data_IF_155853087440
#
_entry.id   IF_155853087440
#
_cell.length_a   1.000
_cell.length_b   1.000
_cell.length_c   1.000
_cell.angle_alpha   90.00
_cell.angle_beta   90.00
_cell.angle_gamma   90.00
#
_symmetry.space_group_name_H-M   'P 1'
#
loop_
_entity.id
_entity.type
_entity.pdbx_description
1 polymer ?
#
# COMPACT_ATOMS: atom_id res chain seq x y z
N UNK A 1 9.04 -6.94 3.62
CA UNK A 1 7.71 -6.87 3.64
C UNK A 1 6.76 -5.83 3.85
N UNK A 2 6.28 -4.90 3.24
CA UNK A 2 4.92 -4.28 3.29
C UNK A 2 4.01 -4.07 3.34
N UNK A 3 2.43 -3.86 3.71
CA UNK A 3 1.28 -4.23 3.35
C UNK A 3 0.71 -2.89 3.34
N UNK A 4 0.23 -2.75 2.02
CA UNK A 4 -0.47 -1.28 2.49
C UNK A 4 -2.37 -1.48 2.10
N UNK A 5 -3.18 -1.11 2.92
CA UNK A 5 -4.32 -1.46 3.05
C UNK A 5 -5.10 -0.05 2.92
N UNK A 6 -6.09 0.27 1.56
CA UNK A 6 -6.99 1.53 1.13
C UNK A 6 -7.99 0.95 1.51
N UNK A 7 -8.47 -0.39 1.88
CA UNK A 7 -9.82 -0.47 2.22
C UNK A 7 -10.59 0.06 3.38
N UNK A 8 -10.52 1.19 3.54
CA UNK A 8 -10.72 1.46 5.10
C UNK A 8 -12.60 1.47 5.50
N UNK A 9 -13.35 1.33 4.24
CA UNK A 9 -14.31 0.59 4.46
C UNK A 9 -15.55 2.15 4.83
N UNK A 10 -15.10 3.85 5.02
CA UNK A 10 -15.73 4.62 5.36
C UNK A 10 -16.18 5.30 4.14
N UNK A 11 -15.86 4.96 2.66
CA UNK A 11 -16.22 5.42 1.46
C UNK A 11 -17.47 5.12 0.75
N UNK A 12 -17.92 3.99 1.03
CA UNK A 12 -18.78 2.94 0.71
C UNK A 12 -20.38 3.02 1.46
N UNK A 13 -21.08 3.87 -0.08
CA UNK A 13 -22.42 3.30 0.43
C UNK A 13 -23.05 4.13 -0.41
N UNK A 14 -22.41 5.04 -1.72
CA UNK A 14 -23.38 5.97 -1.81
C UNK A 14 -23.69 5.33 -3.54
N UNK A 15 -24.21 6.10 -4.03
CA UNK A 15 -25.22 5.46 -4.99
C UNK A 15 -24.45 5.42 -6.25
N UNK A 16 -22.88 5.79 -6.57
CA UNK A 16 -21.95 6.11 -7.72
C UNK A 16 -21.18 4.68 -7.12
N UNK A 17 -21.01 3.94 -6.66
CA UNK A 17 -20.02 2.98 -5.50
C UNK A 17 -18.78 3.18 -6.73
N UNK A 18 -19.74 2.65 -7.96
CA UNK A 18 -18.32 1.96 -8.62
C UNK A 18 -16.98 3.20 -9.37
N UNK A 19 -17.97 3.89 -9.28
CA UNK A 19 -16.72 5.48 -9.71
C UNK A 19 -16.48 5.95 -8.86
N UNK A 20 -16.93 6.00 -7.50
CA UNK A 20 -16.54 6.64 -6.13
C UNK A 20 -15.35 5.40 -5.81
N UNK A 21 -15.36 4.36 -6.09
CA UNK A 21 -14.25 3.02 -5.79
C UNK A 21 -13.00 3.54 -6.78
N UNK A 22 -13.37 3.77 -8.10
CA UNK A 22 -11.98 4.12 -8.89
C UNK A 22 -11.51 5.43 -8.87
N UNK A 23 -12.56 6.57 -7.98
CA UNK A 23 -11.42 7.34 -7.95
C UNK A 23 -10.69 7.59 -6.58
N UNK A 24 -11.05 6.87 -5.83
CA UNK A 24 -10.50 6.52 -4.77
C UNK A 24 -9.26 5.85 -4.78
N UNK A 25 -9.11 4.81 -4.96
CA UNK A 25 -8.29 3.94 -6.12
C UNK A 25 -7.05 4.78 -6.61
N UNK A 26 -7.50 5.81 -7.52
CA UNK A 26 -6.37 6.31 -7.98
C UNK A 26 -5.94 7.27 -7.38
N UNK A 27 -6.48 8.01 -6.34
CA UNK A 27 -6.07 9.19 -5.81
C UNK A 27 -4.88 8.35 -4.74
N UNK A 28 -5.40 6.99 -3.88
CA UNK A 28 -4.74 6.13 -3.30
C UNK A 28 -2.95 5.44 -3.83
N UNK A 29 -3.13 5.44 -5.48
CA UNK A 29 -2.60 4.42 -6.07
C UNK A 29 -0.78 5.93 -6.31
N UNK A 30 -1.77 7.22 -6.47
CA UNK A 30 -0.39 8.37 -6.26
C UNK A 30 0.40 8.25 -5.08
N UNK A 31 -0.70 8.68 -4.15
CA UNK A 31 -0.28 9.06 -2.81
C UNK A 31 0.48 7.47 -1.91
N UNK A 32 0.76 6.58 -2.48
CA UNK A 32 0.95 5.10 -2.31
C UNK A 32 2.53 5.38 -2.78
N UNK A 33 2.27 5.77 -3.79
CA UNK A 33 3.93 6.36 -4.88
C UNK A 33 4.45 7.71 -4.63
N UNK A 34 3.71 8.45 -3.73
CA UNK A 34 4.63 9.37 -2.99
C UNK A 34 5.05 9.42 -1.84
N UNK A 35 4.31 7.87 -0.73
CA UNK A 35 5.20 7.59 0.41
C UNK A 35 6.04 6.81 0.39
N UNK A 36 6.12 6.31 -0.89
CA UNK A 36 7.29 5.03 -0.71
C UNK A 36 8.14 5.94 -0.63
N UNK A 37 8.60 7.20 -1.60
CA UNK A 37 9.63 7.79 -1.81
C UNK A 37 10.17 8.40 -0.34
N UNK A 38 8.73 8.98 -0.02
CA UNK A 38 9.15 10.10 1.51
C UNK A 38 9.66 8.86 2.20
N UNK A 39 9.34 7.83 2.45
CA UNK A 39 9.56 7.00 3.72
C UNK A 39 10.62 6.01 2.89
N UNK A 40 11.15 6.17 2.04
CA UNK A 40 11.74 5.29 1.50
C UNK A 40 11.55 3.64 1.56
N UNK A 41 10.36 3.47 1.34
CA UNK A 41 10.30 1.77 1.63
C UNK A 41 10.84 0.93 0.30
N UNK A 42 11.35 -0.01 1.01
CA UNK A 42 11.98 -0.90 -0.17
C UNK A 42 11.41 -2.53 0.06
N UNK A 43 11.85 -3.15 -0.52
CA UNK A 43 11.55 -4.82 -1.12
C UNK A 43 10.50 -5.17 -1.50
N UNK A 44 9.61 -5.88 -1.31
CA UNK A 44 7.87 -6.29 -1.68
C UNK A 44 7.33 -5.79 -0.63
N UNK A 45 6.43 -5.36 -1.93
CA UNK A 45 5.23 -4.23 -1.02
C UNK A 45 3.93 -4.87 -2.09
N UNK A 46 2.91 -4.98 -0.58
CA UNK A 46 1.56 -5.41 -1.96
C UNK A 46 0.44 -4.59 -1.18
N UNK A 47 -0.24 -4.23 -2.16
CA UNK A 47 -1.00 -2.79 -2.18
C UNK A 47 -2.69 -3.64 -2.28
N UNK A 48 -3.51 -3.97 -1.48
CA UNK A 48 -4.91 -4.12 -1.02
C UNK A 48 -5.95 -2.80 -1.79
N UNK A 49 -6.13 -2.63 -2.82
CA UNK A 49 -6.92 -1.58 -3.36
C UNK A 49 -8.29 -1.88 -3.23
N UNK A 50 -9.16 -0.84 -2.83
CA UNK A 50 -10.85 -1.40 -3.08
C UNK A 50 -10.87 -2.03 -4.55
N UNK A 51 -11.72 -3.39 -4.07
CA UNK A 51 -12.36 -4.06 -5.03
C UNK A 51 -12.83 -3.57 -6.15
N UNK A 52 -12.36 -3.82 -7.74
CA UNK A 52 -12.94 -2.95 -8.92
C UNK A 52 -13.54 -4.17 -9.45
N UNK A 53 -14.95 -4.19 -10.00
CA UNK A 53 -15.30 -5.11 -11.21
C UNK A 53 -14.98 -5.23 -12.39
N UNK A 54 -14.99 -3.42 -12.78
CA UNK A 54 -14.35 -3.30 -14.53
C UNK A 54 -12.61 -3.70 -14.28
N UNK A 55 -12.46 -4.10 -15.57
CA UNK A 55 -11.06 -4.26 -15.78
C UNK A 55 -10.38 -3.36 -16.36
N UNK A 56 -11.25 -2.55 -17.01
CA UNK A 56 -10.59 -1.12 -17.81
C UNK A 56 -10.25 -0.12 -16.02
N UNK A 57 -10.90 -0.24 -15.13
CA UNK A 57 -10.65 0.56 -14.15
C UNK A 57 -9.02 -0.64 -13.33
N UNK A 58 -8.93 -1.73 -13.38
CA UNK A 58 -7.87 -2.19 -12.59
C UNK A 58 -6.30 -1.67 -13.31
N UNK A 59 -7.02 -1.94 -14.70
CA UNK A 59 -6.09 -1.73 -15.64
C UNK A 59 -4.97 -0.26 -15.46
N UNK A 60 -6.21 0.73 -15.55
CA UNK A 60 -5.88 2.26 -14.99
C UNK A 60 -5.46 2.51 -13.76
N UNK A 61 -5.76 1.85 -12.77
CA UNK A 61 -4.86 2.19 -11.34
C UNK A 61 -3.72 1.84 -11.53
N UNK A 62 -3.62 0.51 -11.75
CA UNK A 62 -1.91 0.17 -12.30
C UNK A 62 -0.95 0.80 -12.76
N UNK A 63 -1.67 1.41 -14.15
CA UNK A 63 -1.08 2.55 -14.97
C UNK A 63 -0.52 3.64 -14.51
N UNK A 64 -1.64 4.32 -13.37
CA UNK A 64 -1.76 5.39 -12.55
C UNK A 64 -0.09 5.36 -11.56
N UNK A 65 -0.25 4.02 -10.72
CA UNK A 65 0.41 3.35 -10.01
C UNK A 65 2.29 3.56 -10.62
N UNK A 66 2.41 3.26 -11.95
CA UNK A 66 3.48 2.42 -12.71
C UNK A 66 4.02 4.38 -12.97
N UNK A 67 2.83 5.57 -13.50
CA UNK A 67 3.06 6.45 -13.59
C UNK A 67 3.79 7.58 -12.84
N UNK A 68 3.04 7.65 -11.20
CA UNK A 68 3.58 7.54 -10.27
C UNK A 68 4.97 7.47 -9.91
N UNK A 69 5.15 6.00 -10.16
CA UNK A 69 6.54 5.18 -9.78
C UNK A 69 7.51 5.90 -10.25
N UNK A 70 7.49 6.12 -11.97
CA UNK A 70 8.33 6.41 -12.76
C UNK A 70 8.90 7.97 -12.36
N UNK A 71 8.17 8.76 -11.72
CA UNK A 71 9.08 9.51 -11.27
C UNK A 71 10.13 9.86 -10.22
N UNK A 72 9.93 8.33 -9.26
CA UNK A 72 11.03 7.47 -8.75
C UNK A 72 12.37 7.28 -8.91
N UNK A 73 13.85 7.90 -8.51
CA UNK A 73 14.87 7.92 -8.97
C UNK A 73 15.39 6.18 -8.62
N UNK A 74 14.59 5.61 -7.82
CA UNK A 74 14.64 4.27 -7.13
C UNK A 74 14.39 3.43 -8.30
N UNK A 75 14.63 1.88 -8.57
CA UNK A 75 14.10 1.11 -9.23
C UNK A 75 12.82 0.33 -8.86
N UNK A 76 11.82 0.48 -9.33
CA UNK A 76 10.36 -0.12 -9.18
C UNK A 76 10.11 -1.27 -9.98
N UNK A 77 9.35 -1.73 -9.73
CA UNK A 77 8.37 -3.13 -10.40
C UNK A 77 7.30 -3.63 -10.45
N UNK A 78 6.02 -3.16 -10.89
CA UNK A 78 4.67 -3.43 -10.07
C UNK A 78 4.52 -4.29 -11.67
N UNK A 79 4.01 -5.66 -11.06
CA UNK A 79 3.02 -6.23 -11.51
C UNK A 79 1.41 -6.26 -11.65
N UNK A 80 0.52 -6.96 -12.57
CA UNK A 80 -0.74 -6.54 -12.81
C UNK A 80 -1.30 -7.26 -11.73
N UNK A 81 -2.57 -6.23 -11.36
CA UNK A 81 -3.47 -7.24 -10.45
C UNK A 81 -3.82 -8.46 -10.46
N UNK A 82 -3.59 -9.28 -9.12
CA UNK A 82 -3.74 -10.52 -9.06
C UNK A 82 -5.11 -11.10 -9.11
N UNK A 83 -5.32 -12.45 -9.11
CA UNK A 83 -7.05 -12.69 -9.16
C UNK A 83 -8.29 -12.59 -7.38
N UNK A 84 -6.72 -11.94 -6.82
CA UNK A 84 -7.15 -11.40 -5.27
C UNK A 84 -7.41 -9.97 -5.38
N UNK A 85 -7.06 -9.00 -6.04
CA UNK A 85 -7.21 -7.74 -6.12
C UNK A 85 -6.05 -7.23 -5.55
N UNK A 86 -4.89 -7.97 -5.50
CA UNK A 86 -4.08 -7.40 -5.05
C UNK A 86 -2.50 -7.06 -6.09
N UNK A 87 -2.16 -5.77 -5.71
CA UNK A 87 -0.88 -5.12 -6.26
C UNK A 87 0.36 -5.75 -6.00
N UNK A 88 1.38 -6.27 -6.32
CA UNK A 88 2.63 -6.65 -6.03
C UNK A 88 3.56 -5.72 -6.71
N UNK A 89 4.73 -5.48 -6.26
CA UNK A 89 5.61 -4.83 -6.69
C UNK A 89 6.68 -4.72 -5.86
N UNK A 90 7.60 -4.25 -6.17
CA UNK A 90 9.15 -4.16 -5.69
C UNK A 90 9.65 -2.93 -5.87
N UNK A 91 10.39 -2.53 -4.65
CA UNK A 91 11.39 -1.52 -4.50
C UNK A 91 12.75 -1.73 -4.20
N UNK A 92 13.95 -1.39 -5.06
CA UNK A 92 14.92 -1.75 -4.98
C UNK A 92 15.25 -1.35 -3.08
N UNK A 93 15.87 -1.89 -2.20
CA UNK A 93 16.58 -1.17 -0.73
C UNK A 93 17.47 -0.31 -0.99
N UNK A 94 17.87 0.33 -0.27
CA UNK A 94 19.00 1.40 -0.65
C UNK A 94 19.76 1.79 0.92
N UNK A 95 19.13 1.16 1.44
CA UNK A 95 19.90 1.50 3.22
C UNK A 95 18.27 1.34 3.97
N UNK A 96 18.88 2.56 4.97
CA UNK A 96 17.68 2.10 5.98
C UNK A 96 16.18 2.85 5.90
N UNK A 97 15.42 2.71 5.74
CA UNK A 97 13.98 3.44 5.56
C UNK A 97 13.73 4.55 7.02
N UNK A 98 12.84 5.68 6.72
CA UNK A 98 12.88 6.41 7.52
C UNK A 98 12.08 6.26 8.36
N UNK A 99 11.42 5.29 8.88
CA UNK A 99 10.99 5.05 10.14
C UNK A 99 12.15 4.16 10.71
N UNK A 100 12.84 3.28 10.16
CA UNK A 100 13.81 2.42 10.44
C UNK A 100 14.91 3.49 11.27
N UNK A 101 15.58 4.84 10.39
CA UNK A 101 16.14 5.63 10.39
C UNK A 101 15.89 6.59 11.98
N UNK A 102 14.58 6.58 12.12
CA UNK A 102 13.97 7.68 13.39
C UNK A 102 13.62 6.67 14.42
N UNK A 103 13.92 5.25 14.55
CA UNK A 103 12.67 4.44 15.54
C UNK A 103 13.88 3.40 16.25
N UNK A 104 13.55 3.22 17.03
CA UNK A 104 13.54 1.55 17.74
C UNK A 104 12.70 1.04 18.17
N UNK A 105 12.64 -0.42 18.29
CA UNK A 105 11.99 -1.13 18.87
C UNK A 105 11.48 -0.79 19.95
N UNK A 106 10.28 -1.11 20.12
CA UNK A 106 9.38 -0.54 21.32
C UNK A 106 9.89 -1.81 22.41
N UNK A 107 10.23 -1.24 23.50
CA UNK A 107 11.32 -2.30 24.71
C UNK A 107 9.93 -2.94 25.32
N UNK A 108 8.16 -2.85 25.40
CA UNK A 108 7.87 -2.86 25.66
C UNK A 108 7.17 -4.46 24.99
N UNK A 109 6.32 -3.90 23.72
CA UNK A 109 6.08 -4.85 22.79
C UNK A 109 7.04 -5.92 22.04
N UNK A 110 7.87 -5.28 21.64
CA UNK A 110 9.10 -5.96 21.04
C UNK A 110 8.88 -5.95 19.12
N UNK A 111 7.63 -4.86 19.05
CA UNK A 111 7.31 -4.82 17.45
C UNK A 111 6.08 -5.86 17.34
N UNK A 112 5.48 -6.10 18.03
CA UNK A 112 4.05 -6.99 18.21
C UNK A 112 2.98 -5.96 18.40
N UNK A 113 3.12 -4.67 18.76
CA UNK A 113 1.70 -3.87 18.81
C UNK A 113 0.77 -4.04 20.03
N UNK A 114 1.16 -5.18 20.60
CA UNK A 114 0.26 -5.70 21.66
C UNK A 114 1.11 -6.22 22.75
N UNK A 115 0.98 -6.26 24.37
CA UNK A 115 1.21 -6.92 25.42
C UNK A 115 -0.06 -8.27 25.58
N UNK A 116 0.70 -9.55 25.81
CA UNK A 116 0.17 -10.10 26.78
C UNK A 116 -0.41 -10.00 28.12
N UNK A 117 -1.54 -9.91 28.38
CA UNK A 117 -2.15 -10.55 29.86
C UNK A 117 -2.14 -11.29 30.49
N UNK A 118 -2.00 -11.40 31.76
CA UNK A 118 -1.57 -12.83 32.54
C UNK A 118 -2.99 -13.33 33.04
N UNK A 119 -4.32 -13.46 31.95
CA UNK A 119 -5.36 -13.15 32.25
C UNK A 119 -5.94 -14.87 32.51
N UNK A 120 -5.55 -16.01 31.71
CA UNK A 120 -5.53 -17.45 32.13
C UNK A 120 -5.48 -17.97 33.11
N UNK A 121 -6.46 -18.61 33.62
CA UNK A 121 -6.30 -19.23 35.11
C UNK A 121 -7.12 -20.18 35.14
#
# INVERSE_FOLDING_TARGET
MTVIDVNTGKNVGKSSLGETVYQNNMEAAREIARQLRLRDIGGIIVIDFIDMEDKAHRDMVVSILRQALAEDKTPTQVYPISDLGLVEMTRKRIGEGLVESLSDECPHCHGMGYIFENRIK
#
